data_IF_973661082223
#
_entry.id   IF_973661082223
#
_cell.length_a   1.000
_cell.length_b   1.000
_cell.length_c   1.000
_cell.angle_alpha   90.00
_cell.angle_beta   90.00
_cell.angle_gamma   90.00
#
_symmetry.space_group_name_H-M   'P 1'
#
loop_
_entity.id
_entity.type
_entity.pdbx_description
1 polymer ?
#
# COMPACT_ATOMS: atom_id res chain seq x y z
N UNK A 1 -1.40 17.44 13.54
CA UNK A 1 -2.56 16.93 13.19
C UNK A 1 -2.27 16.84 11.29
N UNK A 2 -2.62 16.10 10.50
CA UNK A 2 -1.88 15.76 9.06
C UNK A 2 -3.13 16.66 8.47
N UNK A 3 -3.11 17.81 7.36
CA UNK A 3 -3.17 18.77 6.78
C UNK A 3 -3.02 18.45 5.22
N UNK A 4 -3.95 18.19 4.30
CA UNK A 4 -4.10 18.17 2.80
C UNK A 4 -5.07 19.20 2.54
N UNK A 5 -3.80 19.95 1.21
CA UNK A 5 -4.93 20.91 0.83
C UNK A 5 -4.72 21.21 -0.78
N UNK A 6 -5.73 21.45 -1.91
CA UNK A 6 -5.22 21.05 -2.79
C UNK A 6 -6.08 22.84 -3.66
N UNK A 7 -5.46 23.77 -4.06
CA UNK A 7 -6.25 24.55 -4.83
C UNK A 7 -5.92 24.21 -6.72
N UNK A 8 -7.25 24.43 -6.91
CA UNK A 8 -8.04 24.20 -8.51
C UNK A 8 -8.31 25.74 -9.42
N UNK A 9 -7.51 24.89 -10.57
CA UNK A 9 -7.90 26.36 -11.13
C UNK A 9 -8.85 26.60 -12.19
N UNK A 10 -9.29 27.65 -12.77
CA UNK A 10 -10.41 28.05 -13.01
C UNK A 10 -10.55 27.21 -14.46
N UNK A 11 -10.15 26.46 -14.89
CA UNK A 11 -9.95 25.73 -16.20
C UNK A 11 -10.07 24.29 -15.45
N UNK A 12 -9.90 23.84 -14.41
CA UNK A 12 -9.90 22.33 -13.75
C UNK A 12 -11.11 21.55 -13.92
N UNK A 13 -11.49 20.40 -14.67
CA UNK A 13 -12.74 19.80 -14.41
C UNK A 13 -12.62 19.03 -12.64
N UNK A 14 -13.39 19.11 -12.02
CA UNK A 14 -13.43 19.07 -10.50
C UNK A 14 -13.13 17.63 -10.13
N UNK A 15 -13.51 16.29 -10.93
CA UNK A 15 -12.83 15.15 -10.93
C UNK A 15 -11.20 14.95 -11.46
N UNK A 16 -10.41 15.93 -11.76
CA UNK A 16 -9.28 16.32 -11.95
C UNK A 16 -9.00 16.55 -10.48
N UNK A 17 -9.19 17.40 -9.85
CA UNK A 17 -9.21 18.51 -8.93
C UNK A 17 -8.83 16.96 -7.28
N UNK A 18 -10.50 16.70 -7.38
CA UNK A 18 -10.17 15.78 -6.69
C UNK A 18 -9.50 14.52 -6.65
N UNK A 19 -9.29 13.99 -7.80
CA UNK A 19 -7.97 12.45 -7.91
C UNK A 19 -6.84 13.29 -7.32
N UNK A 20 -6.54 14.18 -7.83
CA UNK A 20 -4.98 15.06 -6.93
C UNK A 20 -4.70 14.68 -5.56
N UNK A 21 -6.49 15.70 -5.07
CA UNK A 21 -6.97 15.50 -3.72
C UNK A 21 -6.77 14.09 -2.91
N UNK A 22 -7.37 12.57 -3.37
CA UNK A 22 -7.41 11.61 -3.16
C UNK A 22 -5.58 11.09 -2.96
N UNK A 23 -5.23 11.12 -3.97
CA UNK A 23 -3.51 11.06 -4.64
C UNK A 23 -2.94 11.67 -3.18
N UNK A 24 -3.13 13.27 -2.91
CA UNK A 24 -2.37 13.88 -1.73
C UNK A 24 -2.69 13.04 -0.61
N UNK A 25 -3.91 12.67 0.06
CA UNK A 25 -4.67 12.06 1.12
C UNK A 25 -3.24 10.72 1.47
N UNK A 26 -3.57 10.19 0.15
CA UNK A 26 -2.83 8.52 0.27
C UNK A 26 -1.21 9.15 0.52
N UNK A 27 -0.76 10.20 -0.23
CA UNK A 27 0.62 10.31 0.09
C UNK A 27 0.78 10.83 1.54
N UNK A 28 0.36 11.84 2.25
CA UNK A 28 0.39 11.90 3.20
C UNK A 28 -0.18 11.32 4.32
N UNK A 29 -0.50 9.88 4.10
CA UNK A 29 -1.04 8.54 4.89
C UNK A 29 -1.99 9.08 6.01
N UNK A 30 -2.54 10.08 5.63
CA UNK A 30 -4.03 10.21 6.47
C UNK A 30 -4.80 9.08 6.67
N UNK A 31 -4.82 8.21 6.14
CA UNK A 31 -6.21 7.27 6.34
C UNK A 31 -5.11 6.03 7.05
N UNK A 32 -3.70 5.67 7.05
CA UNK A 32 -3.23 5.10 7.42
C UNK A 32 -2.77 5.57 9.27
N UNK A 33 -2.81 6.65 8.77
CA UNK A 33 -2.89 7.41 10.61
C UNK A 33 -4.12 7.27 11.83
N UNK A 34 -5.03 7.70 11.02
CA UNK A 34 -6.23 7.16 11.46
C UNK A 34 -6.50 5.75 12.09
N UNK A 35 -5.97 4.75 11.12
CA UNK A 35 -6.43 3.35 11.30
C UNK A 35 -4.88 3.28 12.75
N UNK A 36 -4.28 3.76 13.15
CA UNK A 36 -3.21 3.54 13.56
C UNK A 36 -3.47 4.61 15.03
N UNK A 37 -4.53 5.50 15.16
CA UNK A 37 -5.08 5.96 16.27
C UNK A 37 -6.09 5.66 16.86
N UNK A 38 -6.75 4.62 16.36
CA UNK A 38 -8.18 4.15 16.51
C UNK A 38 -7.90 3.36 17.35
N UNK A 39 -6.97 2.94 17.78
CA UNK A 39 -6.95 1.82 19.16
C UNK A 39 -5.44 2.53 20.02
N UNK A 40 -5.82 2.36 21.10
CA UNK A 40 -4.59 2.61 21.95
C UNK A 40 -3.34 1.29 21.50
N UNK A 41 -2.08 1.33 21.45
CA UNK A 41 -0.94 0.89 21.18
C UNK A 41 -0.05 0.75 22.27
N UNK A 42 -0.04 -0.47 22.68
CA UNK A 42 1.23 -0.53 24.02
C UNK A 42 2.57 -0.21 23.27
N UNK A 43 3.37 0.64 24.23
CA UNK A 43 4.17 1.14 23.56
C UNK A 43 5.65 -0.25 22.89
N UNK A 44 5.27 -1.29 23.53
CA UNK A 44 6.12 -2.47 23.47
C UNK A 44 5.70 -2.79 21.66
N UNK A 45 4.08 -2.88 21.35
CA UNK A 45 3.57 -3.27 20.33
C UNK A 45 4.44 -2.18 19.06
N UNK A 46 3.92 -0.75 19.50
CA UNK A 46 4.58 0.39 18.48
C UNK A 46 6.09 -0.09 17.87
N UNK A 47 6.52 -0.46 18.79
CA UNK A 47 8.26 -0.51 18.90
C UNK A 47 8.71 -1.63 17.97
N UNK A 48 7.79 -2.26 18.68
CA UNK A 48 8.20 -4.18 17.73
C UNK A 48 7.77 -3.64 15.99
N UNK A 49 6.55 -3.07 15.32
CA UNK A 49 5.66 -2.69 14.68
C UNK A 49 6.56 -2.28 13.59
N UNK A 50 7.07 -0.81 13.92
CA UNK A 50 8.36 0.13 13.39
C UNK A 50 9.30 -0.80 13.16
N UNK A 51 10.05 -1.62 13.81
CA UNK A 51 10.97 -2.66 13.54
C UNK A 51 11.04 -3.18 12.31
N UNK A 52 9.68 -4.24 12.76
CA UNK A 52 9.09 -5.60 11.51
C UNK A 52 9.49 -4.29 10.39
N UNK A 53 8.69 -2.84 10.16
CA UNK A 53 8.43 -1.85 8.66
C UNK A 53 10.14 -1.44 8.40
N UNK A 54 10.82 -1.48 9.11
CA UNK A 54 11.85 -1.42 8.64
C UNK A 54 12.82 -2.20 8.27
N UNK A 55 12.75 -3.49 8.81
CA UNK A 55 13.76 -4.39 8.09
C UNK A 55 12.71 -5.11 6.39
N UNK A 56 11.52 -5.08 6.35
CA UNK A 56 10.78 -5.30 5.32
C UNK A 56 11.35 -3.96 4.05
N UNK A 57 11.60 -2.75 4.51
CA UNK A 57 12.45 -1.88 3.44
C UNK A 57 13.56 -2.15 2.80
N UNK A 58 14.59 -2.29 4.27
CA UNK A 58 15.63 -2.72 3.61
C UNK A 58 16.12 -4.34 3.36
N UNK A 59 15.34 -4.93 3.14
CA UNK A 59 15.10 -6.23 2.88
C UNK A 59 14.83 -5.90 1.28
N UNK A 60 15.74 -5.71 -0.05
CA UNK A 60 15.79 -6.28 -1.41
C UNK A 60 14.32 -6.94 -1.70
N UNK A 61 14.11 -6.10 -2.74
CA UNK A 61 12.79 -6.70 -3.14
C UNK A 61 13.53 -7.67 -3.80
N UNK A 62 13.10 -8.83 -3.45
CA UNK A 62 13.86 -10.28 -4.36
C UNK A 62 13.19 -9.51 -5.74
N UNK A 63 13.67 -9.34 -6.68
CA UNK A 63 13.67 -9.10 -8.05
C UNK A 63 13.96 -10.51 -8.55
N UNK A 64 12.99 -10.98 -9.28
CA UNK A 64 13.57 -12.66 -9.69
C UNK A 64 13.52 -13.49 -8.75
N UNK A 65 12.47 -13.55 -7.83
CA UNK A 65 12.28 -14.97 -7.00
C UNK A 65 11.83 -15.68 -8.47
N UNK A 66 12.23 -17.24 -8.45
CA UNK A 66 11.88 -17.78 -10.00
C UNK A 66 10.28 -17.92 -9.20
N UNK A 67 9.29 -18.15 -9.87
CA UNK A 67 7.94 -18.92 -9.25
C UNK A 67 8.37 -20.52 -9.29
N UNK A 68 8.09 -21.14 -8.30
CA UNK A 68 8.48 -22.58 -8.31
C UNK A 68 7.51 -22.67 -9.73
N UNK A 69 8.41 -23.61 -10.49
CA UNK A 69 7.47 -24.03 -11.71
C UNK A 69 7.38 -26.01 -11.00
N UNK A 70 5.60 -25.48 -10.02
CA UNK A 70 4.53 -26.94 -10.39
C UNK A 70 4.45 -27.10 -11.22
N UNK A 71 5.33 -28.81 -11.55
CA UNK A 71 4.85 -29.60 -12.78
C UNK A 71 3.82 -29.57 -12.76
N UNK A 72 2.38 -28.60 -14.07
CA UNK A 72 1.39 -29.45 -13.81
C UNK A 72 1.71 -31.18 -14.69
N UNK A 73 1.61 -32.06 -13.87
CA UNK A 73 1.30 -33.15 -14.66
C UNK A 73 0.47 -33.33 -15.39
N UNK A 74 0.12 -33.10 -16.72
CA UNK A 74 -0.95 -33.19 -17.55
C UNK A 74 -0.82 -34.40 -17.90
N UNK A 75 -2.28 -34.74 -17.02
CA UNK A 75 -3.17 -35.86 -17.54
C UNK A 75 -4.32 -35.06 -17.77
N UNK A 76 -5.16 -36.37 -19.25
CA UNK A 76 -6.40 -36.20 -19.04
C UNK A 76 -6.63 -35.90 -20.74
N UNK A 77 -5.94 -36.34 -21.86
CA UNK A 77 -6.78 -36.20 -23.35
C UNK A 77 -8.24 -36.64 -23.28
N UNK A 78 -8.45 -35.22 -23.97
CA UNK A 78 -10.03 -35.63 -24.83
C UNK A 78 -10.15 -36.15 -26.16
N UNK A 79 -10.35 -37.37 -26.31
CA UNK A 79 -10.62 -38.20 -27.11
C UNK A 79 -12.28 -38.33 -27.22
N UNK A 80 -12.75 -37.06 -28.29
CA UNK A 80 -14.44 -37.95 -28.90
C UNK A 80 -14.47 -36.64 -29.54
#
# INVERSE_FOLDING_TARGET
MVQVEVSVDSGEAFDRALARFKKMCGKAGIVTEIKKRSFYEKPSEKRRRIEMKRQRKVKPRRMGGERPQFYNSGGGGNSR
#
